data_IF_100133247470
#
_entry.id   IF_100133247470
#
_cell.length_a   1.000
_cell.length_b   1.000
_cell.length_c   1.000
_cell.angle_alpha   90.00
_cell.angle_beta   90.00
_cell.angle_gamma   90.00
#
_symmetry.space_group_name_H-M   'P 1'
#
loop_
_entity.id
_entity.type
_entity.pdbx_description
1 polymer ?
#
# COMPACT_ATOMS: atom_id res chain seq x y z
N UNK A 1 -17.77 -1.50 6.41
CA UNK A 1 -16.98 -2.66 7.12
C UNK A 1 -16.62 -4.19 6.68
N UNK A 2 -15.34 -4.12 5.71
CA UNK A 2 -15.34 -5.36 5.39
C UNK A 2 -15.71 -6.61 6.44
N UNK A 3 -16.31 -7.59 6.17
CA UNK A 3 -16.70 -8.62 6.75
C UNK A 3 -15.20 -9.80 6.34
N UNK A 4 -14.33 -9.72 7.64
CA UNK A 4 -13.48 -10.07 7.06
C UNK A 4 -13.33 -11.37 7.32
N UNK A 5 -14.90 -12.24 8.19
CA UNK A 5 -14.97 -13.54 7.23
C UNK A 5 -15.10 -13.83 5.92
N UNK A 6 -16.00 -13.31 4.61
CA UNK A 6 -16.09 -13.18 3.76
C UNK A 6 -14.91 -13.43 3.15
N UNK A 7 -13.71 -12.32 3.38
CA UNK A 7 -12.59 -12.51 2.90
C UNK A 7 -11.82 -13.68 2.67
N UNK A 8 -11.86 -13.81 4.16
CA UNK A 8 -11.26 -15.34 4.70
C UNK A 8 -11.92 -16.46 4.39
N UNK A 9 -12.66 -16.70 3.81
CA UNK A 9 -13.42 -17.27 3.41
C UNK A 9 -13.81 -17.34 1.86
N UNK A 10 -13.29 -16.48 1.25
CA UNK A 10 -13.40 -16.18 -0.31
C UNK A 10 -11.43 -16.83 -0.64
N UNK A 11 -10.54 -16.57 0.31
CA UNK A 11 -9.26 -16.72 0.13
C UNK A 11 -9.03 -18.27 0.37
N UNK A 12 -9.67 -18.86 1.53
CA UNK A 12 -9.99 -20.11 1.65
C UNK A 12 -10.34 -21.45 0.56
N UNK A 13 -11.32 -20.79 0.33
CA UNK A 13 -11.78 -21.32 -1.30
C UNK A 13 -11.48 -21.35 -1.87
N UNK A 14 -10.28 -20.59 -2.46
CA UNK A 14 -9.58 -20.15 -3.25
C UNK A 14 -8.18 -21.02 -3.47
N UNK A 15 -8.01 -21.59 -2.32
CA UNK A 15 -6.74 -22.38 -1.41
C UNK A 15 -7.30 -24.04 -1.76
N UNK A 16 -8.50 -24.10 -1.39
CA UNK A 16 -9.38 -25.58 -1.37
C UNK A 16 -9.45 -25.97 -2.18
N UNK A 17 -9.78 -24.90 -3.72
CA UNK A 17 -10.23 -25.20 -4.96
C UNK A 17 -9.30 -25.80 -5.54
N UNK A 18 -8.08 -25.61 -5.63
CA UNK A 18 -6.56 -25.63 -6.39
C UNK A 18 -5.66 -24.62 -7.11
N UNK A 19 -6.72 -23.54 -6.79
CA UNK A 19 -6.22 -22.08 -7.42
C UNK A 19 -5.23 -21.32 -7.43
N UNK A 20 -5.00 -22.05 -6.09
CA UNK A 20 -3.18 -21.41 -5.53
C UNK A 20 -2.83 -22.66 -4.93
N UNK A 21 -1.47 -23.19 -5.47
CA UNK A 21 -1.38 -24.78 -5.47
C UNK A 21 -0.26 -24.28 -4.67
N UNK A 22 0.74 -23.43 -4.73
CA UNK A 22 1.71 -23.29 -3.64
C UNK A 22 2.34 -21.47 -3.28
N UNK A 23 3.02 -21.60 -2.41
CA UNK A 23 3.40 -20.60 -1.57
C UNK A 23 3.30 -19.68 -1.83
N UNK A 24 3.98 -19.50 -3.52
CA UNK A 24 4.61 -18.67 -4.57
C UNK A 24 2.99 -17.92 -5.25
N UNK A 25 2.27 -18.80 -5.46
CA UNK A 25 0.62 -18.24 -5.68
C UNK A 25 0.37 -17.38 -4.77
N UNK A 26 0.30 -18.03 -3.33
CA UNK A 26 -0.62 -17.44 -2.14
C UNK A 26 0.15 -16.14 -1.99
N UNK A 27 2.02 -16.31 -2.37
CA UNK A 27 2.34 -14.46 -2.00
C UNK A 27 1.82 -13.99 -2.99
N UNK A 28 1.73 -14.11 -4.77
CA UNK A 28 1.35 -13.15 -5.35
C UNK A 28 -0.24 -12.70 -5.11
N UNK A 29 -0.88 -13.86 -4.31
CA UNK A 29 -2.35 -13.18 -4.28
C UNK A 29 -2.56 -12.28 -3.18
N UNK A 30 -1.38 -12.45 -2.08
CA UNK A 30 -1.95 -11.70 -1.12
C UNK A 30 -1.61 -10.59 -0.96
N UNK A 31 0.35 -10.63 -2.19
CA UNK A 31 0.59 -9.30 -2.28
C UNK A 31 -0.17 -7.88 -3.28
N UNK A 32 -0.49 -9.28 -4.16
CA UNK A 32 -1.58 -7.68 -5.38
C UNK A 32 -2.78 -7.28 -4.53
N UNK A 33 -2.83 -7.95 -3.21
CA UNK A 33 -4.12 -6.94 -2.79
C UNK A 33 -3.50 -6.02 -1.48
N UNK A 34 -1.59 -5.87 -1.44
CA UNK A 34 -1.46 -5.19 -0.46
C UNK A 34 -1.33 -5.51 0.57
N UNK A 35 -1.77 -7.15 0.97
CA UNK A 35 -1.63 -7.54 2.44
C UNK A 35 -0.33 -8.11 2.90
N UNK A 36 -0.11 -8.38 3.98
CA UNK A 36 0.97 -9.48 4.57
C UNK A 36 0.51 -10.55 5.07
N UNK A 37 1.54 -11.58 5.34
CA UNK A 37 1.59 -12.52 5.65
C UNK A 37 2.27 -13.51 6.43
N UNK A 38 1.75 -14.51 7.23
CA UNK A 38 3.04 -15.06 8.45
C UNK A 38 2.65 -16.29 8.42
N UNK A 39 3.81 -17.45 8.37
CA UNK A 39 3.58 -18.51 8.94
C UNK A 39 3.39 -18.59 10.52
N UNK A 40 2.79 -20.05 11.00
CA UNK A 40 2.23 -20.14 12.74
C UNK A 40 2.90 -21.43 12.83
N UNK A 41 3.90 -21.59 14.03
CA UNK A 41 4.07 -23.54 14.44
C UNK A 41 2.88 -24.43 14.51
N UNK A 42 1.94 -23.54 14.52
CA UNK A 42 0.80 -24.57 14.64
C UNK A 42 0.35 -25.39 13.23
N UNK A 43 -0.62 -26.01 13.67
CA UNK A 43 -1.53 -27.08 12.40
C UNK A 43 -2.24 -27.63 12.64
N UNK A 44 -3.51 -27.52 11.55
CA UNK A 44 -4.79 -27.88 11.77
C UNK A 44 -4.94 -29.29 11.93
N UNK A 45 -6.34 -29.45 12.46
CA UNK A 45 -6.81 -31.05 12.55
C UNK A 45 -6.52 -31.92 11.08
N UNK A 46 -6.15 -31.31 10.19
CA UNK A 46 -5.75 -32.28 8.93
C UNK A 46 -4.41 -31.74 8.81
N UNK A 47 -3.59 -31.39 9.64
CA UNK A 47 -1.79 -31.70 9.45
C UNK A 47 -1.81 -30.68 8.84
N UNK A 48 -2.61 -29.24 8.21
CA UNK A 48 -2.29 -28.05 7.16
C UNK A 48 -1.40 -27.41 8.06
N UNK A 49 -0.57 -26.35 7.38
CA UNK A 49 -0.05 -25.78 8.14
C UNK A 49 -0.92 -24.27 8.24
N UNK A 50 -0.98 -23.52 9.37
CA UNK A 50 -1.65 -22.62 9.69
C UNK A 50 -0.92 -21.26 9.39
N UNK A 51 -1.52 -20.14 8.75
CA UNK A 51 -0.73 -18.97 8.23
C UNK A 51 -2.07 -17.67 8.84
N UNK A 52 -1.27 -16.87 9.35
CA UNK A 52 -1.81 -15.55 9.73
C UNK A 52 -1.58 -14.49 8.74
N UNK A 53 -2.99 -14.24 8.02
CA UNK A 53 -3.00 -12.73 7.04
C UNK A 53 -3.31 -11.74 7.54
N UNK A 54 -2.92 -10.67 7.41
CA UNK A 54 -2.53 -9.28 7.55
C UNK A 54 -3.28 -8.60 6.49
N UNK A 55 -4.64 -8.10 6.26
CA UNK A 55 -5.03 -7.21 5.41
C UNK A 55 -5.04 -5.62 5.61
N UNK A 56 -4.08 -5.40 6.49
CA UNK A 56 -4.27 -4.18 7.49
C UNK A 56 -5.00 -3.46 7.83
N UNK A 57 -6.21 -3.37 6.93
CA UNK A 57 -7.22 -1.92 7.92
C UNK A 57 -8.50 -2.99 8.98
N UNK A 58 -7.92 -4.26 8.90
CA UNK A 58 -9.13 -5.60 8.95
C UNK A 58 -8.39 -5.95 10.37
N UNK A 59 -9.11 -6.80 11.25
CA UNK A 59 -8.29 -7.67 12.00
C UNK A 59 -7.33 -8.78 11.55
N UNK A 60 -6.25 -9.39 12.14
CA UNK A 60 -6.08 -10.61 11.15
C UNK A 60 -6.79 -11.84 11.33
N UNK A 61 -6.40 -12.93 10.09
CA UNK A 61 -7.53 -13.45 10.21
C UNK A 61 -6.25 -15.17 9.51
N UNK A 62 -6.79 -16.19 9.66
CA UNK A 62 -6.25 -17.54 9.58
C UNK A 62 -6.93 -17.94 8.48
N UNK A 63 -5.91 -18.92 7.88
CA UNK A 63 -6.21 -19.85 6.55
C UNK A 63 -5.09 -21.06 7.17
N UNK A 64 -5.92 -22.53 6.29
CA UNK A 64 -4.97 -23.06 6.24
C UNK A 64 -4.23 -23.60 4.72
N UNK A 65 -2.98 -23.93 4.59
CA UNK A 65 -2.01 -24.33 3.79
C UNK A 65 -1.90 -25.58 3.43
N UNK A 66 -2.58 -26.56 2.51
CA UNK A 66 -2.40 -27.86 2.16
C UNK A 66 -1.04 -27.81 1.39
N UNK A 67 -0.54 -27.40 0.96
CA UNK A 67 1.26 -27.20 0.40
C UNK A 67 2.18 -26.73 1.59
N UNK A 68 3.58 -27.25 1.39
CA UNK A 68 4.33 -27.47 2.29
C UNK A 68 4.79 -25.41 2.08
N UNK A 69 5.20 -25.19 3.38
CA UNK A 69 5.29 -23.83 2.87
C UNK A 69 6.64 -23.34 4.36
N UNK A 70 6.96 -24.76 4.69
CA UNK A 70 8.16 -24.40 6.10
C UNK A 70 9.04 -23.86 5.81
N UNK A 71 9.83 -24.56 4.95
CA UNK A 71 10.90 -23.59 4.34
C UNK A 71 10.53 -22.24 3.43
N UNK A 72 9.39 -21.65 2.98
CA UNK A 72 9.43 -20.99 2.38
C UNK A 72 9.33 -19.31 3.01
N UNK A 73 10.25 -18.47 2.26
CA UNK A 73 10.31 -17.19 3.08
C UNK A 73 9.77 -15.96 2.36
N UNK A 74 7.93 -15.80 3.04
CA UNK A 74 7.57 -14.91 2.44
C UNK A 74 8.27 -13.48 2.39
N UNK A 75 8.57 -12.99 0.80
CA UNK A 75 9.26 -11.65 0.77
C UNK A 75 8.46 -10.86 0.17
N UNK A 76 8.72 -9.73 0.12
CA UNK A 76 8.02 -8.85 -0.23
C UNK A 76 8.56 -8.06 -1.57
N UNK A 77 7.95 -8.11 -2.81
CA UNK A 77 8.54 -7.64 -4.21
C UNK A 77 9.01 -6.57 -3.99
N UNK A 78 8.54 -5.38 -3.17
CA UNK A 78 9.88 -4.29 -3.11
C UNK A 78 8.93 -3.37 -2.09
N UNK A 79 9.33 -1.91 -2.34
CA UNK A 79 8.37 -0.71 -1.49
C UNK A 79 7.50 0.04 -2.57
N UNK A 80 6.62 0.08 -2.41
CA UNK A 80 5.14 0.95 -2.72
C UNK A 80 5.72 2.66 -2.61
N UNK A 81 5.73 3.06 -3.99
CA UNK A 81 5.49 4.79 -3.27
C UNK A 81 4.34 5.26 -3.88
N UNK A 82 3.39 5.85 -2.93
CA UNK A 82 1.91 6.19 -3.15
C UNK A 82 2.01 7.60 -2.95
N UNK A 83 0.90 8.19 -3.17
CA UNK A 83 0.24 9.77 -2.98
C UNK A 83 -1.74 9.34 -2.30
N UNK A 84 -1.01 10.00 -1.15
CA UNK A 84 -2.67 10.61 -0.80
C UNK A 84 -3.03 11.96 -1.42
N UNK A 85 -4.04 11.82 -2.18
CA UNK A 85 -4.15 13.46 -2.98
C UNK A 85 -5.83 13.83 -2.47
N UNK A 86 -5.87 15.15 -2.35
CA UNK A 86 -6.83 15.54 -1.72
C UNK A 86 -7.24 16.95 -2.85
N UNK A 87 -8.38 17.44 -3.37
CA UNK A 87 -8.77 18.54 -3.76
C UNK A 87 -10.20 19.39 -3.67
N UNK A 88 -9.93 20.63 -3.70
CA UNK A 88 -11.54 21.43 -3.90
C UNK A 88 -11.78 22.00 -5.17
N UNK A 89 -12.38 22.66 -5.27
CA UNK A 89 -12.78 23.57 -6.41
C UNK A 89 -11.64 24.23 -7.24
N UNK A 90 -10.61 24.48 -6.29
CA UNK A 90 -9.53 25.69 -6.94
C UNK A 90 -8.03 25.27 -6.37
N UNK A 91 -8.17 23.75 -5.41
CA UNK A 91 -6.66 24.01 -4.99
C UNK A 91 -6.52 22.50 -4.64
N UNK A 92 -5.23 22.09 -4.85
CA UNK A 92 -5.28 20.61 -4.74
C UNK A 92 -3.64 20.21 -4.11
N UNK A 93 -4.08 19.34 -3.12
CA UNK A 93 -2.47 18.92 -2.09
C UNK A 93 -2.78 17.52 -2.05
N UNK A 94 -1.20 17.06 -1.94
CA UNK A 94 -1.08 15.85 -1.65
C UNK A 94 -0.32 15.37 -0.43
N UNK A 95 -0.08 14.49 -0.01
CA UNK A 95 1.36 13.80 0.76
C UNK A 95 1.90 12.40 -0.24
N UNK A 96 2.99 12.60 -0.27
CA UNK A 96 4.19 11.66 -0.86
C UNK A 96 4.39 10.98 -0.05
N UNK A 97 4.62 9.19 -0.21
CA UNK A 97 5.09 8.18 1.03
C UNK A 97 5.16 7.01 0.53
N UNK A 98 6.09 6.34 1.04
CA UNK A 98 6.49 4.69 0.71
C UNK A 98 6.43 3.94 1.90
N UNK A 99 5.69 2.51 1.51
CA UNK A 99 5.59 1.76 2.23
C UNK A 99 5.66 0.01 1.41
N UNK A 100 6.28 -0.73 2.59
CA UNK A 100 6.66 -2.21 2.09
C UNK A 100 4.81 -3.04 2.20
N UNK A 101 4.62 -2.72 3.07
CA UNK A 101 2.89 -3.17 3.27
C UNK A 101 1.47 -2.01 3.11
N UNK A 102 1.39 -1.97 1.87
CA UNK A 102 0.04 -0.68 1.13
C UNK A 102 -0.96 -0.57 2.45
N UNK A 103 -1.74 -1.95 2.93
CA UNK A 103 -3.03 -1.46 3.61
C UNK A 103 -2.71 -1.45 5.06
N UNK A 104 -1.60 -1.84 5.75
CA UNK A 104 -1.23 -1.44 6.59
C UNK A 104 -0.50 -0.22 7.26
N UNK A 105 -0.32 0.45 6.17
CA UNK A 105 0.20 1.95 6.07
C UNK A 105 -0.59 3.13 6.13
N UNK A 106 -1.90 2.55 4.80
CA UNK A 106 -3.21 2.99 5.05
C UNK A 106 -3.62 3.20 6.49
N UNK A 107 -4.00 1.88 7.02
CA UNK A 107 -4.73 1.86 8.54
C UNK A 107 -3.79 2.80 9.39
N UNK A 108 -2.68 2.66 9.03
CA UNK A 108 -1.75 4.11 10.39
C UNK A 108 -2.34 5.62 9.90
N UNK A 109 -2.30 5.55 8.77
CA UNK A 109 -2.76 7.33 8.16
C UNK A 109 -4.28 7.33 8.77
N UNK A 110 -5.03 6.58 8.49
CA UNK A 110 -6.70 6.82 9.23
C UNK A 110 -6.73 6.99 10.65
N UNK A 111 -6.05 5.91 11.73
CA UNK A 111 -6.17 6.36 12.84
C UNK A 111 -4.82 7.32 13.10
N UNK A 112 -4.12 8.40 12.17
CA UNK A 112 -3.50 9.62 12.66
C UNK A 112 -2.86 9.12 13.42
N UNK A 113 -1.81 8.05 13.30
CA UNK A 113 -0.87 7.29 14.87
C UNK A 113 0.23 8.19 14.87
N UNK A 114 0.41 9.51 14.54
CA UNK A 114 1.49 10.19 14.39
C UNK A 114 1.29 11.93 14.38
N UNK A 115 0.09 12.69 15.24
CA UNK A 115 -0.28 13.79 15.36
C UNK A 115 1.44 14.68 14.97
N UNK A 116 1.09 15.43 14.13
CA UNK A 116 2.02 16.45 13.91
C UNK A 116 3.19 16.03 12.82
N UNK A 117 3.38 14.75 12.07
CA UNK A 117 4.75 14.17 11.69
C UNK A 117 3.43 13.50 10.56
N UNK A 118 4.27 13.31 9.27
CA UNK A 118 4.26 12.94 8.36
C UNK A 118 2.88 14.04 7.69
N UNK A 119 1.55 12.63 7.02
CA UNK A 119 0.47 13.13 6.73
C UNK A 119 -0.24 14.02 7.40
N UNK A 120 -0.13 14.05 8.54
CA UNK A 120 -1.34 14.85 9.22
C UNK A 120 -1.82 16.16 9.32
N UNK A 121 -0.66 17.13 8.80
CA UNK A 121 -0.95 18.39 8.01
C UNK A 121 -1.47 17.84 6.59
N UNK A 122 -1.53 17.14 6.08
CA UNK A 122 -1.85 16.82 4.44
C UNK A 122 -3.82 16.57 4.97
N UNK A 123 -3.76 15.87 6.11
CA UNK A 123 -5.48 15.59 6.25
C UNK A 123 -5.84 16.72 7.11
N UNK A 124 -5.62 17.95 7.98
CA UNK A 124 -5.79 19.04 8.38
C UNK A 124 -6.17 19.58 7.17
N UNK A 125 -5.18 19.86 6.27
CA UNK A 125 -5.59 20.53 5.29
C UNK A 125 -7.05 20.08 4.10
N UNK A 126 -7.03 19.01 4.25
CA UNK A 126 -8.36 18.45 3.77
C UNK A 126 -9.55 18.82 3.97
N UNK A 127 -9.77 18.27 5.71
CA UNK A 127 -10.63 18.80 6.50
C UNK A 127 -11.19 20.40 6.51
N UNK A 128 -9.69 21.21 6.35
CA UNK A 128 -10.00 22.84 6.49
C UNK A 128 -10.58 23.05 5.18
N UNK A 129 -10.00 22.52 4.16
CA UNK A 129 -10.82 22.65 2.75
C UNK A 129 -11.61 22.01 1.74
N UNK A 130 -12.48 21.04 2.97
CA UNK A 130 -14.06 20.40 2.64
C UNK A 130 -13.70 19.17 1.58
N UNK A 131 -12.28 18.91 1.02
CA UNK A 131 -11.84 18.16 0.13
C UNK A 131 -11.75 16.47 0.33
N UNK A 132 -12.35 15.56 -0.17
CA UNK A 132 -12.22 14.50 -0.31
C UNK A 132 -10.72 13.75 -0.49
N UNK A 133 -10.18 12.87 0.43
CA UNK A 133 -9.20 12.40 0.36
C UNK A 133 -9.08 10.82 -0.42
N UNK A 134 -8.16 10.73 -1.24
CA UNK A 134 -8.18 9.65 -1.94
C UNK A 134 -6.45 9.39 -2.15
N UNK A 135 -6.47 7.89 -2.66
CA UNK A 135 -5.41 7.08 -2.77
C UNK A 135 -4.91 6.48 -3.97
N UNK A 136 -3.76 7.15 -4.44
CA UNK A 136 -3.24 6.67 -5.66
C UNK A 136 -1.46 5.44 -5.31
N UNK A 137 -1.19 4.22 -6.00
CA UNK A 137 -0.01 3.79 -6.13
C UNK A 137 0.57 4.46 -7.14
N UNK A 138 2.06 4.99 -6.92
CA UNK A 138 3.01 5.62 -7.92
C UNK A 138 3.60 4.40 -8.81
N UNK A 139 4.15 3.97 -8.35
CA UNK A 139 5.59 2.90 -8.71
C UNK A 139 5.99 2.09 -7.54
N UNK A 140 6.24 0.65 -7.90
CA UNK A 140 7.24 0.07 -7.07
C UNK A 140 8.22 -0.16 -7.46
N UNK A 141 9.14 0.53 -6.61
CA UNK A 141 10.65 0.34 -6.15
C UNK A 141 10.77 -1.18 -5.66
N UNK A 142 10.87 -2.30 -7.17
CA UNK A 142 11.43 -3.93 -6.57
C UNK A 142 12.25 -4.00 -5.89
N UNK A 143 12.65 -4.84 -5.03
CA UNK A 143 13.48 -5.70 -4.48
C UNK A 143 15.17 -6.10 -5.40
N UNK A 144 15.66 -4.91 -5.05
CA UNK A 144 17.00 -5.21 -5.90
C UNK A 144 18.45 -4.96 -4.71
N UNK A 145 19.47 -5.96 -4.73
CA UNK A 145 20.16 -6.06 -4.20
C UNK A 145 19.86 -6.92 -2.70
N UNK A 146 20.42 -5.46 -1.77
CA UNK A 146 20.26 -5.76 -0.36
C UNK A 146 18.92 -4.94 0.12
N UNK A 147 18.57 -5.16 1.34
CA UNK A 147 17.40 -4.27 1.77
C UNK A 147 17.82 -2.38 2.29
N UNK A 148 18.80 -2.66 2.27
CA UNK A 148 19.61 -0.74 1.99
C UNK A 148 19.47 -0.18 0.81
N UNK A 149 19.72 -1.08 0.06
CA UNK A 149 19.83 -0.74 -1.68
C UNK A 149 18.22 -0.32 -1.89
N UNK A 150 17.10 -1.68 -1.51
CA UNK A 150 15.54 -1.25 -2.48
C UNK A 150 15.28 -0.02 -1.40
N UNK A 151 15.37 -0.01 0.01
CA UNK A 151 15.27 1.61 0.65
C UNK A 151 15.81 2.70 0.12
N UNK A 152 16.86 2.62 -0.18
CA UNK A 152 17.60 3.83 -0.85
C UNK A 152 17.26 4.07 -2.14
N UNK A 153 16.68 3.70 -3.34
CA UNK A 153 16.09 3.37 -4.40
C UNK A 153 14.44 4.32 -4.28
N UNK A 154 13.83 3.45 -3.39
CA UNK A 154 12.39 4.05 -2.83
C UNK A 154 12.64 5.37 -2.20
N UNK A 155 13.22 6.08 -1.69
CA UNK A 155 13.30 7.06 -1.01
C UNK A 155 14.09 8.34 -2.09
N UNK A 156 14.75 7.78 -3.33
CA UNK A 156 15.35 8.49 -4.80
C UNK A 156 14.03 8.81 -5.50
N UNK A 157 12.70 7.92 -5.43
CA UNK A 157 12.07 7.50 -6.12
C UNK A 157 10.77 8.56 -5.48
N UNK A 158 10.27 8.12 -4.49
CA UNK A 158 9.98 9.08 -3.26
C UNK A 158 10.19 10.71 -3.83
N UNK A 159 10.93 10.92 -4.02
CA UNK A 159 11.77 12.56 -3.67
C UNK A 159 11.37 13.04 -5.02
N UNK A 160 11.50 12.19 -6.00
CA UNK A 160 11.65 12.27 -7.91
C UNK A 160 9.62 12.40 -8.15
N UNK A 161 8.93 11.42 -7.41
CA UNK A 161 7.33 11.92 -7.06
C UNK A 161 6.40 13.28 -6.79
N UNK A 162 7.98 13.24 -5.29
CA UNK A 162 6.98 14.91 -5.00
C UNK A 162 7.86 15.78 -5.78
N UNK A 163 8.41 15.96 -6.26
CA UNK A 163 8.86 17.37 -7.64
C UNK A 163 8.02 17.23 -7.84
N UNK A 164 7.92 15.88 -9.22
CA UNK A 164 7.03 16.20 -10.07
C UNK A 164 5.11 16.68 -9.70
N UNK A 165 5.19 16.63 -8.45
CA UNK A 165 3.59 16.71 -7.77
C UNK A 165 3.60 18.28 -7.57
N UNK A 166 5.04 18.73 -7.05
CA UNK A 166 5.49 21.03 -6.85
C UNK A 166 5.12 21.40 -8.42
N UNK A 167 5.88 20.49 -9.62
CA UNK A 167 6.03 20.86 -10.48
C UNK A 167 4.45 20.85 -11.25
N UNK A 168 3.65 20.20 -10.51
CA UNK A 168 2.04 20.24 -11.65
C UNK A 168 1.03 20.63 -10.20
N UNK A 169 1.49 21.44 -9.79
CA UNK A 169 0.83 22.47 -8.66
C UNK A 169 -0.03 22.21 -7.88
N UNK A 170 0.57 20.68 -6.98
CA UNK A 170 0.22 20.17 -6.03
C UNK A 170 0.91 21.17 -4.52
N UNK A 171 0.01 21.29 -4.12
CA UNK A 171 0.47 21.22 -2.40
C UNK A 171 0.77 20.62 -1.58
N UNK A 172 2.11 21.02 -0.71
CA UNK A 172 2.57 19.51 -0.18
C UNK A 172 2.87 19.83 1.26
N UNK A 173 1.61 20.25 2.52
CA UNK A 173 1.45 20.45 3.83
C UNK A 173 2.49 20.10 4.63
N UNK A 174 3.48 20.58 5.15
CA UNK A 174 4.84 20.36 6.22
C UNK A 174 5.36 19.59 5.22
N UNK A 175 5.97 19.76 3.96
CA UNK A 175 7.19 18.74 3.32
C UNK A 175 8.33 18.55 4.20
N UNK A 176 9.08 19.79 4.87
CA UNK A 176 10.39 19.79 5.64
C UNK A 176 9.79 18.75 6.89
N UNK A 177 8.82 18.22 7.35
CA UNK A 177 8.58 17.61 8.32
C UNK A 177 8.66 16.10 7.44
N UNK A 178 8.23 15.90 6.87
CA UNK A 178 8.19 14.58 5.68
C UNK A 178 9.70 13.78 5.74
N UNK A 179 10.81 14.51 5.72
CA UNK A 179 12.15 13.79 5.87
C UNK A 179 12.95 14.05 4.83
N UNK A 180 14.58 14.26 4.43
CA UNK A 180 15.35 14.77 4.16
C UNK A 180 15.14 13.80 3.17
N UNK A 181 14.37 14.05 2.08
CA UNK A 181 14.56 13.72 0.47
C UNK A 181 16.10 13.83 0.03
N UNK A 182 16.28 13.12 -0.96
CA UNK A 182 17.74 13.46 -1.49
C UNK A 182 17.26 14.01 -2.89
N UNK A 183 18.51 15.26 -3.12
CA UNK A 183 18.11 16.09 -4.07
C UNK A 183 18.52 15.63 -5.15
N UNK A 184 18.80 14.53 -5.65
CA UNK A 184 18.88 14.03 -6.76
C UNK A 184 17.71 13.31 -7.55
N UNK A 185 16.92 13.90 -8.26
CA UNK A 185 15.79 13.15 -9.14
C UNK A 185 16.54 12.49 -9.85
N UNK A 186 16.36 11.01 -9.71
CA UNK A 186 16.96 10.13 -11.20
C UNK A 186 16.33 10.29 -11.97
N UNK A 187 15.11 10.38 -12.71
CA UNK A 187 14.47 10.64 -13.54
C UNK A 187 13.14 11.11 -13.62
N UNK A 188 12.81 12.19 -14.11
CA UNK A 188 11.77 13.47 -14.40
C UNK A 188 10.30 12.35 -14.79
N UNK A 189 9.40 12.64 -13.42
CA UNK A 189 8.48 12.15 -13.38
C UNK A 189 7.09 12.66 -13.90
N UNK A 190 6.03 12.24 -14.62
CA UNK A 190 4.89 13.32 -14.90
C UNK A 190 4.14 13.12 -14.49
N UNK A 191 3.38 14.27 -13.27
CA UNK A 191 2.46 14.08 -12.37
C UNK A 191 1.30 14.21 -12.99
N UNK A 192 0.93 13.56 -14.07
CA UNK A 192 -0.56 14.39 -15.16
C UNK A 192 -1.81 14.04 -14.14
N UNK A 193 -2.22 15.58 -13.76
CA UNK A 193 -3.62 15.39 -12.90
C UNK A 193 -4.61 14.44 -13.22
N UNK A 194 -5.01 14.82 -14.64
CA UNK A 194 -6.27 14.05 -15.27
C UNK A 194 -6.21 12.23 -14.87
N UNK A 195 -4.67 11.46 -15.36
CA UNK A 195 -4.46 10.11 -15.10
C UNK A 195 -4.39 10.23 -13.90
N UNK A 196 -3.95 10.81 -13.07
CA UNK A 196 -4.25 10.41 -11.56
C UNK A 196 -5.26 10.58 -11.24
N UNK A 197 -6.12 11.55 -11.14
CA UNK A 197 -7.80 11.40 -11.12
C UNK A 197 -8.38 10.72 -11.10
N UNK A 198 -8.01 10.07 -12.20
CA UNK A 198 -8.72 8.73 -13.35
C UNK A 198 -8.69 7.44 -12.64
N UNK A 199 -7.29 7.24 -12.00
CA UNK A 199 -6.68 6.23 -10.95
C UNK A 199 -7.09 6.09 -9.68
N UNK A 200 -6.76 7.67 -8.58
CA UNK A 200 -7.22 7.74 -7.44
C UNK A 200 -8.48 7.06 -7.13
N UNK A 201 -8.47 6.44 -5.62
CA UNK A 201 -9.25 5.72 -5.32
C UNK A 201 -9.47 6.23 -4.16
N UNK A 202 -10.94 6.40 -3.17
CA UNK A 202 -11.47 7.15 -2.05
C UNK A 202 -10.65 6.45 -1.19
N UNK A 203 -9.94 7.21 -0.09
CA UNK A 203 -9.27 6.97 1.14
C UNK A 203 -10.02 5.87 1.77
N UNK A 204 -11.16 6.19 2.46
CA UNK A 204 -12.70 5.26 2.78
C UNK A 204 -12.56 3.91 2.30
N UNK A 205 -12.63 3.90 1.02
CA UNK A 205 -12.98 2.61 0.38
C UNK A 205 -11.92 2.24 0.43
N UNK A 206 -10.59 2.48 -0.04
CA UNK A 206 -9.36 1.65 0.17
C UNK A 206 -9.12 1.28 1.55
N UNK A 207 -9.65 1.74 2.85
CA UNK A 207 -9.50 1.35 4.13
C UNK A 207 -10.66 0.72 4.26
N UNK A 208 -11.86 0.26 4.00
CA UNK A 208 -12.79 -0.20 4.25
C UNK A 208 -12.97 -1.50 3.75
N UNK A 209 -12.95 -1.48 2.57
CA UNK A 209 -12.80 -2.96 1.20
C UNK A 209 -11.45 -2.90 0.95
N UNK A 210 -10.13 -2.43 0.87
CA UNK A 210 -9.20 -3.24 0.74
C UNK A 210 -8.70 -3.64 -0.76
N UNK A 211 -9.05 -3.16 -1.48
CA UNK A 211 -9.21 -3.49 -2.67
C UNK A 211 -8.07 -3.72 -3.60
N UNK A 212 -7.82 -4.41 -4.61
CA UNK A 212 -7.08 -5.32 -5.20
C UNK A 212 -5.93 -3.84 -5.63
N UNK A 213 -5.13 -4.11 -5.56
CA UNK A 213 -3.97 -2.55 -5.83
C UNK A 213 -3.95 -2.30 -7.27
N UNK A 214 -4.01 -3.21 -8.33
CA UNK A 214 -4.48 -2.41 -9.46
C UNK A 214 -5.75 -1.40 -9.63
N UNK A 215 -6.23 -1.84 -9.22
CA UNK A 215 -7.34 -0.75 -9.29
C UNK A 215 -6.93 0.91 -9.12
N UNK A 216 -6.11 1.16 -8.32
CA UNK A 216 -5.53 2.27 -7.55
C UNK A 216 -3.84 2.45 -8.11
N UNK A 217 -3.42 1.79 -8.81
CA UNK A 217 -1.75 1.58 -9.31
C UNK A 217 -2.00 2.59 -10.48
N UNK A 218 -1.07 3.53 -11.13
CA UNK A 218 -0.72 4.28 -12.25
C UNK A 218 0.02 3.61 -12.91
N UNK A 219 0.48 2.72 -12.63
CA UNK A 219 1.22 1.09 -13.48
C UNK A 219 -0.05 0.63 -14.03
N UNK A 220 1.39 -0.03 -14.90
CA UNK A 220 0.49 -1.58 -15.55
C UNK A 220 1.11 -2.89 -14.72
N UNK A 221 0.07 -3.77 -14.25
CA UNK A 221 0.57 -4.98 -13.50
C UNK A 221 1.00 -5.95 -14.53
#
# INVERSE_FOLDING_TARGET
MLRIEDEKNSLQQIVDSGQIQNANDLQIWIWRRGWDIRITDSLSERRHRILNVYPGVAKKFQIEAPFNVDSYEFRKPGIWIYALLARSHIRQACYIGQSSSVMRRMSEHAKRSRPGRGSDAFFRWSEQNNAEVNVLLLELSRTEGTKGDTARRATILEGSWLKAAVDSAFEVPDIEKWGRLPNLADQTRSFQSQKIWKKAKQFSEVIEHSPPLKFFWLGRL
#
